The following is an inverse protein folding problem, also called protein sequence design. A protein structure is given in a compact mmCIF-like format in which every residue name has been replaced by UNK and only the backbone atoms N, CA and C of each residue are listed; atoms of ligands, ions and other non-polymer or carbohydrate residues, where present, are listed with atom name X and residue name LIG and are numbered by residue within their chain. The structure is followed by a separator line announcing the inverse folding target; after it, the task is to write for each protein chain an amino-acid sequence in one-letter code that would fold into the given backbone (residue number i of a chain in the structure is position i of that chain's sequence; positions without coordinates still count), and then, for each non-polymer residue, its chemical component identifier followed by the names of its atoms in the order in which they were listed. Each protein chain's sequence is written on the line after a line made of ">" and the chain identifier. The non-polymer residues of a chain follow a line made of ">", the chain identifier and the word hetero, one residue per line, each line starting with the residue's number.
data_IF_244786388012
#
_entry.id   IF_244786388012
#
_cell.length_a   1.000
_cell.length_b   1.000
_cell.length_c   1.000
_cell.angle_alpha   90.00
_cell.angle_beta   90.00
_cell.angle_gamma   90.00
#
_symmetry.space_group_name_H-M   'P 1'
#
loop_
_entity.id
_entity.type
_entity.pdbx_description
1 polymer ?
#
# COMPACT_ATOMS: atom_id res chain seq x y z
N UNK A 1 58.32 -9.65 8.41
CA UNK A 1 57.05 -8.94 9.34
C UNK A 1 56.48 -7.55 9.50
N UNK A 2 56.49 -6.72 8.29
CA UNK A 2 56.34 -5.68 8.03
C UNK A 2 55.16 -5.66 7.58
N UNK A 3 54.75 -6.73 6.21
CA UNK A 3 53.65 -6.96 5.89
C UNK A 3 52.66 -7.79 5.81
N UNK A 4 52.56 -8.16 6.77
CA UNK A 4 51.53 -8.81 7.50
C UNK A 4 50.96 -7.89 8.37
N UNK A 5 51.90 -6.62 9.10
CA UNK A 5 51.30 -6.09 9.69
C UNK A 5 50.13 -4.98 9.02
N UNK A 6 50.69 -4.33 7.61
CA UNK A 6 50.71 -3.56 7.06
C UNK A 6 48.91 -4.44 6.07
N UNK A 7 48.58 -5.36 5.90
CA UNK A 7 47.70 -5.99 5.39
C UNK A 7 46.42 -6.18 6.34
N UNK A 8 46.85 -6.54 8.11
CA UNK A 8 46.04 -6.10 8.85
C UNK A 8 45.40 -4.79 9.07
N UNK A 9 46.30 -4.01 8.94
CA UNK A 9 46.09 -2.12 8.89
C UNK A 9 44.84 -2.25 7.49
N UNK A 10 45.18 -2.48 6.42
CA UNK A 10 44.46 -2.45 5.01
C UNK A 10 42.75 -3.53 5.31
N UNK A 11 42.61 -4.59 5.94
CA UNK A 11 41.63 -5.60 6.03
C UNK A 11 41.03 -4.88 6.99
N UNK A 12 41.29 -3.71 8.36
CA UNK A 12 40.81 -3.25 9.44
C UNK A 12 40.14 -1.98 8.75
N UNK A 13 40.52 -1.25 7.87
CA UNK A 13 40.08 -0.16 7.44
C UNK A 13 39.40 -0.05 6.20
N UNK A 14 38.69 -1.33 5.92
CA UNK A 14 37.65 -1.71 4.63
C UNK A 14 36.48 -2.01 5.85
N UNK A 15 36.16 -2.15 6.85
CA UNK A 15 35.12 -2.57 8.08
C UNK A 15 34.37 -1.53 8.11
N UNK A 16 35.00 -0.19 8.27
CA UNK A 16 34.07 1.12 8.41
C UNK A 16 33.31 1.55 7.61
N UNK A 17 33.27 0.97 6.54
CA UNK A 17 32.80 2.08 5.27
C UNK A 17 31.31 1.41 4.94
N UNK A 18 30.51 0.62 5.48
CA UNK A 18 29.01 0.04 5.18
C UNK A 18 28.28 0.43 6.16
N UNK A 19 28.54 1.29 6.69
CA UNK A 19 26.86 1.99 7.63
C UNK A 19 26.26 2.60 6.24
N UNK A 20 25.57 1.67 5.24
CA UNK A 20 24.59 1.76 4.55
C UNK A 20 22.85 2.39 5.41
N UNK A 21 22.67 3.30 5.67
CA UNK A 21 20.87 3.63 5.93
C UNK A 21 20.14 2.93 5.21
N UNK A 22 19.95 1.36 5.60
CA UNK A 22 18.30 1.03 4.73
C UNK A 22 17.39 1.88 4.39
N UNK A 23 17.42 1.97 3.71
CA UNK A 23 16.01 3.16 2.96
C UNK A 23 14.90 2.04 3.68
N UNK A 24 14.13 3.75 4.17
CA UNK A 24 12.68 3.30 4.85
C UNK A 24 11.73 2.29 3.39
N UNK A 25 11.37 1.13 4.53
CA UNK A 25 11.06 0.43 3.32
C UNK A 25 9.57 0.58 3.56
N UNK A 26 9.02 1.71 3.90
CA UNK A 26 7.68 2.20 3.58
C UNK A 26 7.55 3.30 2.39
N UNK A 27 8.08 2.63 1.59
CA UNK A 27 8.32 3.71 -0.09
C UNK A 27 7.15 3.11 -0.96
N UNK A 28 7.18 4.21 -1.85
CA UNK A 28 5.85 3.91 -2.45
C UNK A 28 6.34 3.23 -3.43
N UNK A 29 5.76 2.39 -4.36
CA UNK A 29 6.50 1.53 -5.58
C UNK A 29 5.79 2.34 -6.93
N UNK A 30 6.89 2.92 -7.49
CA UNK A 30 6.18 3.01 -8.99
C UNK A 30 5.34 1.82 -9.92
N UNK A 31 4.05 2.29 -10.01
CA UNK A 31 3.18 1.52 -10.39
C UNK A 31 2.71 2.38 -12.11
N UNK A 32 2.60 1.46 -13.47
CA UNK A 32 2.12 1.97 -14.46
C UNK A 32 0.83 1.16 -14.76
N UNK A 33 -0.21 1.08 -13.80
CA UNK A 33 -1.27 0.60 -14.28
C UNK A 33 -2.60 1.71 -13.28
N UNK A 34 -3.42 1.54 -13.54
CA UNK A 34 -4.84 2.36 -13.09
C UNK A 34 -4.92 1.12 -12.01
N UNK A 35 -5.18 1.72 -10.34
CA UNK A 35 -5.30 0.88 -9.20
C UNK A 35 -6.51 1.55 -8.41
N UNK A 36 -7.14 0.93 -7.39
CA UNK A 36 -7.84 1.50 -6.20
C UNK A 36 -7.21 1.45 -5.17
N UNK A 37 -8.17 2.15 -3.96
CA UNK A 37 -7.42 1.86 -2.65
C UNK A 37 -7.86 0.67 -2.41
N UNK A 38 -7.30 -0.20 -1.02
CA UNK A 38 -8.18 -1.31 -0.66
C UNK A 38 -8.34 -2.13 -1.28
N UNK A 39 -7.80 -2.50 -3.19
CA UNK A 39 -8.14 -3.72 -3.65
C UNK A 39 -6.85 -4.70 -3.49
N UNK A 40 -7.23 -6.16 -3.99
CA UNK A 40 -6.13 -7.12 -3.72
C UNK A 40 -5.31 -7.31 -4.99
N UNK A 41 -4.69 -8.08 -4.69
CA UNK A 41 -4.15 -8.30 -6.26
C UNK A 41 -2.55 -8.57 -5.70
N UNK A 42 -1.82 -8.90 -6.90
CA UNK A 42 -0.65 -9.82 -7.05
C UNK A 42 0.73 -8.79 -7.38
N UNK A 43 1.90 -8.32 -6.82
CA UNK A 43 2.63 -7.85 -7.24
C UNK A 43 3.47 -8.55 -8.32
N UNK A 44 3.85 -7.48 -9.79
CA UNK A 44 4.67 -8.36 -10.57
C UNK A 44 5.22 -7.45 -11.12
N UNK A 45 6.55 -7.38 -10.69
CA UNK A 45 7.83 -6.86 -10.31
C UNK A 45 8.56 -6.98 -11.39
N UNK A 46 8.70 -5.85 -12.31
CA UNK A 46 9.96 -5.73 -13.46
C UNK A 46 11.17 -5.30 -12.35
N UNK A 47 12.30 -4.96 -13.09
CA UNK A 47 13.58 -4.92 -12.91
C UNK A 47 13.50 -3.41 -12.11
N UNK A 48 12.43 -2.49 -12.76
CA UNK A 48 11.91 -0.99 -11.95
C UNK A 48 10.89 -0.10 -12.22
N UNK A 49 9.83 -1.41 -12.27
CA UNK A 49 8.24 -0.88 -12.59
C UNK A 49 7.17 -2.07 -11.29
N UNK A 50 6.63 -1.50 -10.91
CA UNK A 50 5.86 -2.70 -9.92
C UNK A 50 4.35 -2.59 -11.11
N UNK A 51 3.97 -3.75 -11.52
CA UNK A 51 2.66 -3.58 -11.68
C UNK A 51 1.94 -4.45 -11.00
N UNK A 52 0.14 -3.92 -11.02
CA UNK A 52 -0.39 -4.53 -9.66
C UNK A 52 -1.65 -4.98 -10.35
N UNK A 53 -1.48 -6.47 -10.19
CA UNK A 53 -2.63 -6.72 -10.87
C UNK A 53 -3.75 -6.86 -9.94
N UNK A 54 -4.85 -6.26 -9.68
CA UNK A 54 -6.31 -6.69 -9.08
C UNK A 54 -6.63 -8.05 -8.87
N UNK A 55 -6.77 -8.77 -8.29
CA UNK A 55 -7.44 -10.18 -8.41
C UNK A 55 -8.69 -10.13 -7.22
N UNK A 56 -8.79 -8.96 -6.48
CA UNK A 56 -9.86 -9.33 -6.18
C UNK A 56 -10.86 -7.68 -5.63
N UNK A 57 -11.74 -7.42 -5.12
CA UNK A 57 -12.24 -6.32 -5.14
C UNK A 57 -13.24 -6.38 -3.69
N UNK A 58 -12.70 -6.50 -2.58
CA UNK A 58 -13.34 -6.31 -1.09
C UNK A 58 -14.56 -5.77 -1.06
N UNK A 59 -15.56 -6.20 -0.43
CA UNK A 59 -16.91 -5.59 -0.19
C UNK A 59 -16.48 -4.56 0.96
N UNK A 60 -16.16 -3.03 1.19
CA UNK A 60 -16.21 -2.55 2.32
C UNK A 60 -17.61 -1.28 2.69
N UNK A 61 -18.42 -1.43 3.40
CA UNK A 61 -19.68 -1.27 3.58
C UNK A 61 -19.79 -0.10 4.51
N UNK A 62 -18.67 -0.12 5.48
CA UNK A 62 -18.52 0.78 6.64
C UNK A 62 -17.37 1.98 5.84
N UNK A 63 -17.54 3.12 6.45
CA UNK A 63 -16.10 4.12 6.03
C UNK A 63 -15.20 3.77 6.55
N UNK A 64 -14.06 3.91 5.74
CA UNK A 64 -13.36 3.72 6.03
C UNK A 64 -12.18 5.13 6.26
N UNK A 65 -11.15 5.63 6.95
CA UNK A 65 -10.76 6.58 7.34
C UNK A 65 -9.15 5.96 6.26
N UNK A 66 -9.08 7.73 5.83
CA UNK A 66 -8.11 7.70 5.15
C UNK A 66 -7.28 9.15 5.10
N UNK A 67 -5.86 9.20 4.83
CA UNK A 67 -4.94 10.48 4.88
C UNK A 67 -4.87 10.87 3.77
N UNK A 68 -4.41 12.14 3.73
CA UNK A 68 -4.47 12.83 2.53
C UNK A 68 -3.11 13.98 2.73
N UNK A 69 -1.83 13.38 1.78
CA UNK A 69 -0.98 14.43 2.30
C UNK A 69 -0.67 15.24 1.21
N UNK A 70 0.07 16.47 1.02
CA UNK A 70 0.28 17.10 -0.33
C UNK A 70 1.53 17.10 -0.56
N UNK A 71 2.45 17.15 -1.58
CA UNK A 71 3.56 16.90 -1.82
C UNK A 71 4.35 17.88 -3.09
N UNK A 72 5.66 18.58 -2.94
CA UNK A 72 5.81 19.02 -3.98
C UNK A 72 7.08 17.92 -4.76
N UNK A 73 6.62 17.82 -6.10
CA UNK A 73 7.93 17.26 -6.33
C UNK A 73 9.14 17.30 -6.44
N UNK A 74 10.16 16.23 -6.74
CA UNK A 74 11.25 16.29 -6.53
C UNK A 74 11.67 15.81 -7.84
N UNK A 75 12.98 16.17 -8.30
CA UNK A 75 13.43 15.32 -9.56
C UNK A 75 13.56 13.93 -9.46
N UNK A 76 14.18 13.33 -8.46
CA UNK A 76 13.69 11.79 -8.07
C UNK A 76 11.95 11.22 -8.61
N UNK A 77 11.14 11.91 -7.42
CA UNK A 77 9.45 11.52 -7.78
C UNK A 77 8.87 11.89 -8.86
N UNK A 78 9.53 13.11 -9.75
CA UNK A 78 9.37 13.48 -11.12
C UNK A 78 9.76 12.04 -12.23
N UNK A 79 10.68 12.03 -11.77
CA UNK A 79 11.18 10.10 -12.49
C UNK A 79 10.71 9.20 -11.81
N UNK A 80 10.04 9.15 -11.14
CA UNK A 80 9.01 7.72 -10.96
C UNK A 80 8.00 7.75 -11.93
N UNK A 81 7.34 9.34 -11.52
CA UNK A 81 6.26 9.93 -12.63
C UNK A 81 6.39 9.68 -13.68
N UNK A 82 7.44 9.75 -14.64
CA UNK A 82 7.32 9.82 -16.18
C UNK A 82 7.45 8.40 -16.50
N UNK A 83 8.11 7.55 -15.24
CA UNK A 83 8.38 6.02 -15.87
C UNK A 83 6.75 5.06 -15.88
N UNK A 84 5.90 5.73 -14.72
CA UNK A 84 4.67 5.12 -14.74
C UNK A 84 4.26 5.63 -15.73
N UNK A 85 3.88 6.79 -16.08
CA UNK A 85 2.99 7.13 -17.20
C UNK A 85 3.58 6.55 -18.44
N UNK A 86 4.56 6.08 -18.87
CA UNK A 86 5.42 5.94 -20.27
C UNK A 86 4.24 4.87 -21.04
N UNK A 87 3.92 5.30 -22.07
CA UNK A 87 2.63 4.88 -23.34
C UNK A 87 1.50 4.62 -22.33
N UNK A 88 1.10 5.47 -21.30
CA UNK A 88 -0.18 5.88 -21.01
C UNK A 88 -0.45 7.18 -21.54
N UNK A 89 -1.98 7.31 -21.59
CA UNK A 89 -3.02 7.99 -22.19
C UNK A 89 -3.38 8.68 -21.03
N UNK A 90 -2.27 10.41 -20.53
CA UNK A 90 -2.42 11.02 -19.48
C UNK A 90 -3.35 12.21 -19.51
N UNK A 91 -4.91 12.33 -18.67
CA UNK A 91 -5.29 13.38 -19.07
C UNK A 91 -4.40 14.59 -18.48
N UNK A 92 -3.50 14.77 -17.45
CA UNK A 92 -2.82 15.85 -16.82
C UNK A 92 -1.89 15.58 -16.96
N UNK A 93 -0.72 16.05 -17.84
CA UNK A 93 0.62 15.61 -18.28
C UNK A 93 1.54 17.05 -17.18
N UNK A 94 2.21 16.58 -16.23
CA UNK A 94 2.95 17.56 -15.09
C UNK A 94 4.28 17.97 -15.70
N UNK A 95 4.99 18.78 -15.92
CA UNK A 95 6.42 19.37 -15.86
C UNK A 95 7.13 19.84 -14.99
N UNK A 96 8.24 19.51 -14.69
CA UNK A 96 9.00 19.74 -13.88
C UNK A 96 10.07 19.45 -14.25
N UNK A 97 10.94 21.27 -13.86
CA UNK A 97 12.45 21.71 -13.78
C UNK A 97 12.49 22.01 -12.19
N UNK A 98 14.38 21.25 -12.00
CA UNK A 98 14.14 22.22 -10.53
C UNK A 98 14.43 23.41 -9.93
N UNK A 99 14.29 24.77 -11.33
CA UNK A 99 14.18 25.65 -11.64
C UNK A 99 13.04 26.53 -11.20
N UNK A 100 12.11 25.65 -11.34
CA UNK A 100 10.68 26.06 -10.70
C UNK A 100 10.05 27.07 -9.57
N UNK A 101 9.81 28.18 -9.39
CA UNK A 101 9.51 29.10 -8.64
C UNK A 101 8.08 28.48 -7.61
N UNK A 102 7.61 28.00 -7.91
CA UNK A 102 6.50 26.86 -8.10
C UNK A 102 6.58 25.47 -8.57
N UNK A 103 6.86 24.59 -7.62
CA UNK A 103 6.84 23.10 -7.46
C UNK A 103 5.48 22.57 -7.83
N UNK A 104 5.41 21.78 -9.28
CA UNK A 104 4.12 21.08 -9.48
C UNK A 104 4.04 20.30 -8.05
N UNK A 105 2.72 19.82 -7.61
CA UNK A 105 2.30 18.93 -6.53
C UNK A 105 1.45 17.73 -7.04
N UNK A 106 2.22 16.49 -6.05
CA UNK A 106 1.39 15.30 -5.86
C UNK A 106 0.45 14.91 -4.02
N UNK A 107 -0.15 14.24 -4.41
CA UNK A 107 -1.29 14.03 -3.09
C UNK A 107 -1.04 12.38 -3.62
N UNK A 108 -0.69 12.19 -2.13
CA UNK A 108 -0.93 11.01 -1.02
C UNK A 108 -1.61 10.39 -0.08
N UNK A 109 -2.26 9.42 -0.47
CA UNK A 109 -3.49 8.71 0.04
C UNK A 109 -3.09 7.40 1.07
N UNK A 110 -3.79 7.45 1.73
CA UNK A 110 -3.50 6.04 3.24
C UNK A 110 -4.15 6.01 3.64
N UNK A 111 -4.41 4.62 4.26
CA UNK A 111 -5.30 3.87 4.63
C UNK A 111 -4.85 4.37 6.24
N UNK A 112 -5.66 4.88 7.27
CA UNK A 112 -5.50 5.28 8.02
C UNK A 112 -6.17 3.95 9.46
N UNK A 113 -7.34 3.71 9.27
CA UNK A 113 -8.18 2.65 9.51
C UNK A 113 -8.09 1.67 9.40
N UNK A 114 -6.53 0.62 9.35
CA UNK A 114 -5.95 -0.72 9.21
C UNK A 114 -7.47 -1.20 10.04
N UNK A 115 -7.78 -1.48 11.44
CA UNK A 115 -8.40 -1.92 12.06
C UNK A 115 -10.05 -2.43 11.70
N UNK A 116 -10.57 -1.19 10.87
CA UNK A 116 -11.94 -1.37 9.95
C UNK A 116 -11.72 -1.98 8.76
N UNK A 117 -10.42 -1.64 8.14
CA UNK A 117 -10.45 -2.96 6.87
C UNK A 117 -10.52 -4.76 7.25
N UNK A 118 -9.59 -4.94 8.51
CA UNK A 118 -9.33 -6.27 8.90
C UNK A 118 -10.81 -6.68 9.40
N UNK A 119 -11.76 -5.62 10.12
CA UNK A 119 -12.70 -5.87 10.52
C UNK A 119 -13.71 -6.49 9.43
N UNK A 120 -13.65 -5.42 7.88
CA UNK A 120 -14.62 -5.79 6.77
C UNK A 120 -13.71 -6.86 5.82
N UNK A 121 -12.68 -7.28 5.96
CA UNK A 121 -11.98 -8.74 5.43
C UNK A 121 -12.42 -9.90 6.01
N UNK A 122 -12.68 -9.48 7.18
CA UNK A 122 -12.87 -10.79 8.34
C UNK A 122 -14.42 -11.30 8.05
N UNK A 123 -15.43 -9.92 7.46
CA UNK A 123 -16.65 -10.40 7.87
C UNK A 123 -17.61 -11.38 6.65
N UNK A 124 -18.55 -11.55 6.70
CA UNK A 124 -19.71 -12.54 5.74
C UNK A 124 -19.50 -11.53 4.39
N UNK A 125 -19.61 -10.82 4.21
CA UNK A 125 -19.69 -10.49 3.03
C UNK A 125 -18.12 -10.60 1.96
N UNK A 126 -17.04 -10.88 2.65
CA UNK A 126 -16.13 -11.21 1.97
C UNK A 126 -15.31 -12.51 2.02
N UNK A 127 -16.54 -13.27 2.25
CA UNK A 127 -15.82 -15.15 2.96
C UNK A 127 -15.17 -15.54 1.50
N UNK A 128 -15.45 -14.91 0.21
CA UNK A 128 -14.59 -14.83 -0.94
C UNK A 128 -13.47 -14.73 -1.34
N UNK A 129 -13.54 -13.52 -0.64
CA UNK A 129 -11.93 -12.65 -0.73
C UNK A 129 -11.26 -13.10 0.31
N UNK A 130 -11.71 -13.43 1.80
CA UNK A 130 -10.88 -14.45 2.39
C UNK A 130 -10.11 -15.33 2.31
N UNK A 131 -11.09 -16.35 1.78
CA UNK A 131 -10.87 -17.23 1.09
C UNK A 131 -9.73 -17.32 0.36
N UNK A 132 -9.57 -17.10 -0.90
CA UNK A 132 -8.45 -16.40 -1.54
C UNK A 132 -6.93 -15.81 -1.07
N UNK A 133 -7.32 -15.19 -0.47
CA UNK A 133 -6.12 -14.43 0.46
C UNK A 133 -5.17 -15.29 1.23
N UNK A 134 -6.10 -16.27 1.49
CA UNK A 134 -5.94 -17.82 2.11
C UNK A 134 -5.10 -18.54 1.78
N UNK A 135 -5.43 -18.64 -0.13
CA UNK A 135 -5.00 -19.92 -0.42
C UNK A 135 -3.71 -19.19 -1.24
N UNK A 136 -3.48 -17.96 -1.67
CA UNK A 136 -2.42 -17.04 -1.74
C UNK A 136 -2.30 -16.11 -1.17
N UNK A 137 -1.76 -16.66 0.05
CA UNK A 137 -0.57 -15.80 1.32
C UNK A 137 0.34 -14.86 0.36
N UNK A 138 0.70 -14.93 -0.99
CA UNK A 138 1.32 -13.78 -1.22
C UNK A 138 0.88 -12.37 -1.65
N UNK A 139 -0.70 -12.35 -1.81
CA UNK A 139 -1.43 -11.37 -2.33
C UNK A 139 -1.12 -10.07 -1.47
N UNK A 140 -1.32 -8.95 -2.16
CA UNK A 140 -1.33 -7.69 -1.12
C UNK A 140 -2.46 -6.98 -1.35
N UNK A 141 -2.62 -6.13 -0.34
CA UNK A 141 -3.26 -5.28 -0.14
C UNK A 141 -3.01 -3.55 -0.41
N UNK A 142 -3.66 -2.96 -1.26
CA UNK A 142 -3.40 -1.32 -1.88
C UNK A 142 -3.91 -0.62 -0.41
N UNK A 143 -2.63 0.16 -0.17
CA UNK A 143 -3.10 0.56 1.21
C UNK A 143 -2.20 1.83 1.28
N UNK A 144 -2.12 2.69 0.41
CA UNK A 144 -2.10 3.89 -0.18
C UNK A 144 -1.68 4.06 -1.92
N UNK A 145 -2.15 5.55 -2.33
CA UNK A 145 -1.85 5.78 -3.72
C UNK A 145 -1.46 6.97 -3.73
N UNK A 146 -0.18 6.86 -4.94
CA UNK A 146 0.42 8.35 -5.14
C UNK A 146 -0.50 9.01 -6.13
N UNK A 147 -1.49 9.89 -6.22
CA UNK A 147 -1.61 10.48 -7.62
C UNK A 147 -1.36 11.95 -8.02
N UNK A 148 -1.26 12.18 -9.32
CA UNK A 148 -1.44 13.73 -9.74
C UNK A 148 -3.03 13.71 -9.81
N UNK A 149 -3.60 14.72 -9.52
CA UNK A 149 -4.51 15.25 -9.44
C UNK A 149 -5.23 16.13 -10.71
N UNK A 150 -6.42 16.48 -11.47
CA UNK A 150 -6.73 17.76 -11.81
C UNK A 150 -6.97 18.95 -10.62
N UNK A 151 -7.21 20.61 -11.21
CA UNK A 151 -7.29 21.10 -10.67
C UNK A 151 -8.68 21.06 -9.50
N UNK A 152 -9.42 20.27 -10.58
CA UNK A 152 -10.72 20.37 -9.69
C UNK A 152 -11.46 19.35 -8.93
N UNK A 153 -10.49 18.10 -8.58
CA UNK A 153 -10.33 17.09 -7.65
C UNK A 153 -9.74 17.56 -6.61
N UNK A 154 -8.54 18.40 -6.71
CA UNK A 154 -7.79 19.51 -5.62
C UNK A 154 -8.28 20.34 -4.88
N UNK A 155 -9.45 21.06 -5.47
CA UNK A 155 -10.17 22.07 -4.95
C UNK A 155 -11.16 21.17 -4.47
N UNK A 156 -11.92 20.01 -4.80
CA UNK A 156 -12.57 18.88 -3.86
C UNK A 156 -12.49 18.70 -2.60
N UNK A 157 -11.15 18.27 -2.53
CA UNK A 157 -10.02 17.55 -1.82
C UNK A 157 -9.66 18.97 -0.35
N UNK A 158 -9.68 19.92 -1.30
CA UNK A 158 -9.24 21.31 0.08
C UNK A 158 -10.75 21.80 0.89
N UNK A 159 -11.52 21.44 0.34
CA UNK A 159 -13.30 21.65 0.86
C UNK A 159 -13.30 20.74 1.98
N UNK A 160 -12.62 19.44 2.22
CA UNK A 160 -12.93 18.42 2.98
C UNK A 160 -12.07 18.79 4.48
N UNK A 161 -12.50 18.07 5.22
CA UNK A 161 -11.66 18.34 6.67
C UNK A 161 -11.69 16.95 7.11
N UNK A 162 -12.50 15.71 6.37
CA UNK A 162 -12.31 14.81 6.48
C UNK A 162 -12.47 13.64 5.58
N UNK A 163 -11.75 12.37 5.29
CA UNK A 163 -11.74 11.75 3.85
C UNK A 163 -11.88 10.18 4.36
N UNK A 164 -13.04 9.86 4.00
CA UNK A 164 -13.23 8.05 4.12
C UNK A 164 -13.21 7.21 2.55
N UNK A 165 -12.63 6.30 2.86
CA UNK A 165 -13.25 5.11 1.21
C UNK A 165 -14.30 4.25 1.18
N UNK A 166 -15.37 3.83 0.77
CA UNK A 166 -15.69 2.24 0.81
C UNK A 166 -16.05 1.89 -0.61
N UNK A 167 -16.51 0.69 -0.58
CA UNK A 167 -16.94 0.20 -1.92
C UNK A 167 -18.44 0.80 -2.54
N UNK A 168 -18.56 1.10 -3.62
CA UNK A 168 -20.12 1.32 -3.45
C UNK A 168 -20.67 0.05 -4.74
N UNK A 169 -22.35 0.13 -4.69
CA UNK A 169 -23.05 -1.00 -5.72
C UNK A 169 -22.46 -0.91 -6.40
N UNK A 170 -21.67 -0.51 -7.55
CA UNK A 170 -20.90 -1.32 -8.97
C UNK A 170 -19.77 -1.59 -8.51
N UNK A 171 -19.13 -2.25 -7.04
CA UNK A 171 -17.70 -2.72 -6.80
C UNK A 171 -16.85 -1.74 -6.94
N UNK A 172 -16.44 -0.66 -6.97
CA UNK A 172 -15.58 0.63 -7.26
C UNK A 172 -15.31 1.13 -5.20
N UNK A 173 -13.98 1.19 -5.69
CA UNK A 173 -13.52 1.83 -4.67
C UNK A 173 -13.48 3.27 -4.76
N UNK A 174 -14.58 4.10 -4.00
CA UNK A 174 -14.69 5.59 -3.91
C UNK A 174 -14.01 6.10 -2.70
N UNK A 175 -13.76 7.21 -3.19
CA UNK A 175 -13.31 8.37 -2.01
C UNK A 175 -14.63 9.18 -1.62
N UNK A 176 -14.90 9.62 -0.33
CA UNK A 176 -15.87 10.39 0.12
C UNK A 176 -14.97 11.60 0.79
N UNK A 177 -15.92 12.79 0.59
CA UNK A 177 -15.18 13.75 0.99
C UNK A 177 -16.47 14.32 2.22
N UNK A 178 -15.86 14.75 3.69
CA UNK A 178 -16.90 15.22 4.29
C UNK A 178 -16.36 16.80 4.89
N UNK A 179 -17.42 17.52 5.22
CA UNK A 179 -17.07 18.68 5.99
C UNK A 179 -18.11 19.02 6.87
N UNK A 180 -17.47 18.84 8.46
CA UNK A 180 -18.32 19.20 9.59
C UNK A 180 -19.34 17.99 9.71
N UNK A 181 -18.81 16.45 9.32
CA UNK A 181 -19.47 15.53 9.45
C UNK A 181 -20.49 15.64 8.32
N UNK A 182 -20.94 16.36 7.55
CA UNK A 182 -21.63 15.66 6.43
C UNK A 182 -21.13 15.67 5.21
N UNK A 183 -21.53 14.73 4.62
CA UNK A 183 -20.85 14.72 3.29
C UNK A 183 -20.83 15.53 2.36
N UNK A 184 -20.39 15.71 1.61
CA UNK A 184 -20.37 17.03 0.60
C UNK A 184 -19.83 16.45 -0.72
N UNK A 185 -19.33 15.27 -0.73
CA UNK A 185 -19.15 14.64 -2.37
C UNK A 185 -18.89 13.33 -2.27
N UNK A 186 -18.37 12.62 -3.67
CA UNK A 186 -18.02 11.50 -4.07
C UNK A 186 -17.23 11.86 -5.12
N UNK A 187 -15.54 11.59 -4.61
CA UNK A 187 -14.57 11.65 -5.55
C UNK A 187 -14.07 10.41 -6.48
N UNK A 188 -14.24 10.94 -7.99
CA UNK A 188 -14.02 9.65 -8.89
C UNK A 188 -12.67 9.91 -9.21
N UNK A 189 -11.96 8.79 -8.74
CA UNK A 189 -10.72 9.20 -9.68
C UNK A 189 -10.06 8.62 -10.45
N UNK A 190 -11.20 8.10 -11.36
CA UNK A 190 -10.62 7.81 -12.91
C UNK A 190 -9.85 9.06 -13.39
N UNK A 191 -10.20 10.24 -13.08
CA UNK A 191 -9.68 11.26 -14.18
C UNK A 191 -8.30 12.07 -13.23
N UNK A 192 -7.68 10.82 -12.45
CA UNK A 192 -6.36 11.03 -11.63
C UNK A 192 -5.52 10.30 -12.25
N UNK A 193 -4.11 10.43 -11.95
CA UNK A 193 -3.18 9.48 -12.45
C UNK A 193 -2.36 8.93 -11.37
N UNK A 194 -2.69 7.74 -10.96
CA UNK A 194 -1.85 7.18 -10.35
C UNK A 194 -0.71 6.34 -10.81
N UNK A 195 0.83 6.82 -9.91
CA UNK A 195 2.03 6.65 -10.61
C UNK A 195 2.68 6.00 -9.48
N UNK A 196 2.28 5.99 -7.82
CA UNK A 196 2.62 4.89 -6.91
C UNK A 196 1.35 4.38 -6.14
N UNK A 197 2.21 2.95 -5.99
CA UNK A 197 1.49 2.35 -4.98
C UNK A 197 1.96 1.82 -3.44
N UNK A 198 1.20 1.89 -2.39
CA UNK A 198 1.34 1.59 -0.89
C UNK A 198 1.28 0.16 -1.11
N UNK A 199 2.20 -0.95 -0.75
CA UNK A 199 1.44 -2.45 -0.39
C UNK A 199 1.80 -2.82 0.85
N UNK A 200 0.57 -3.46 1.31
CA UNK A 200 0.82 -4.67 2.65
C UNK A 200 0.70 -5.97 2.47
N UNK A 201 0.93 -6.47 2.85
CA UNK A 201 0.89 -7.74 3.53
C UNK A 201 -0.08 -8.55 4.79
N UNK A 202 -0.79 -9.29 4.63
CA UNK A 202 -1.79 -10.28 5.84
C UNK A 202 -0.95 -10.86 6.90
N UNK A 203 -1.09 -10.65 8.01
CA UNK A 203 -0.40 -11.28 9.32
C UNK A 203 -1.51 -11.84 9.77
N UNK A 204 -1.93 -13.64 9.06
CA UNK A 204 -2.73 -14.40 9.93
C UNK A 204 -2.72 -14.80 11.11
N UNK A 205 -3.83 -14.57 12.53
CA UNK A 205 -3.54 -15.27 13.72
C UNK A 205 -5.20 -16.62 14.13
N UNK A 206 -5.03 -16.95 15.23
CA UNK A 206 -6.26 -18.13 15.67
C UNK A 206 -6.88 -17.23 16.71
N UNK A 207 -8.07 -16.91 16.48
CA UNK A 207 -9.40 -16.57 17.64
C UNK A 207 -9.21 -17.95 18.72
N UNK A 208 -10.24 -17.13 19.63
CA UNK A 208 -10.24 -17.95 20.92
C UNK A 208 -11.13 -18.93 20.33
N UNK A 209 -11.86 -19.10 19.55
CA UNK A 209 -12.61 -20.42 18.80
C UNK A 209 -12.13 -21.11 17.72
N UNK A 210 -10.80 -20.84 17.89
CA UNK A 210 -9.88 -21.98 17.03
C UNK A 210 -10.14 -21.78 15.41
N UNK A 211 -10.62 -20.44 15.27
CA UNK A 211 -10.87 -20.24 13.71
C UNK A 211 -9.61 -19.04 13.49
N UNK A 212 -8.72 -19.47 11.90
CA UNK A 212 -7.87 -18.97 11.32
C UNK A 212 -8.64 -17.94 11.06
N UNK A 213 -7.64 -16.53 11.20
CA UNK A 213 -8.63 -15.08 10.80
C UNK A 213 -6.87 -14.11 10.03
N UNK A 214 -7.89 -13.33 9.26
CA UNK A 214 -6.68 -12.07 9.47
C UNK A 214 -6.43 -11.33 10.83
N UNK A 215 -4.98 -10.83 11.43
CA UNK A 215 -5.10 -10.51 12.54
C UNK A 215 -4.62 -8.81 12.36
N UNK A 216 -3.50 -8.59 11.79
CA UNK A 216 -3.28 -7.63 11.45
C UNK A 216 -2.64 -7.28 9.64
N UNK A 217 -2.44 -6.17 9.54
CA UNK A 217 -2.01 -5.57 7.62
C UNK A 217 -0.89 -5.17 8.60
N UNK A 218 0.24 -5.66 7.93
CA UNK A 218 1.66 -4.93 7.84
C UNK A 218 2.61 -4.65 6.63
N UNK A 219 3.09 -3.36 6.51
CA UNK A 219 4.04 -3.23 5.29
C UNK A 219 4.37 -4.11 4.64
N UNK A 220 4.38 -3.76 3.36
CA UNK A 220 4.97 -5.21 2.82
C UNK A 220 6.52 -5.28 3.01
N UNK A 221 7.20 -6.59 3.09
CA UNK A 221 8.73 -6.79 3.78
C UNK A 221 8.71 -7.06 5.13
N UNK A 222 7.49 -6.55 5.92
CA UNK A 222 7.59 -6.56 7.35
C UNK A 222 7.03 -7.59 8.39
N UNK A 223 7.96 -8.59 8.88
CA UNK A 223 7.41 -9.55 9.24
C UNK A 223 6.35 -9.39 10.40
N UNK A 224 5.67 -10.52 10.54
CA UNK A 224 4.46 -10.66 11.52
C UNK A 224 5.03 -10.83 12.76
N UNK A 225 4.29 -10.34 13.73
CA UNK A 225 4.67 -10.16 14.89
C UNK A 225 3.92 -10.67 16.27
N UNK A 226 4.07 -11.03 17.04
CA UNK A 226 3.30 -11.80 18.30
C UNK A 226 2.83 -13.73 17.85
N UNK A 227 1.61 -13.61 18.04
CA UNK A 227 1.45 -15.09 17.43
C UNK A 227 0.70 -15.22 16.13
N UNK A 228 0.87 -14.82 15.52
CA UNK A 228 0.56 -14.23 14.00
C UNK A 228 1.58 -14.55 12.91
N UNK A 229 1.45 -15.65 11.73
CA UNK A 229 1.87 -15.81 10.69
C UNK A 229 1.57 -15.49 9.37
N UNK A 230 2.74 -15.36 8.06
CA UNK A 230 2.18 -15.26 6.65
C UNK A 230 1.09 -16.18 6.45
N UNK A 231 1.89 -17.19 6.63
CA UNK A 231 1.14 -18.23 6.06
C UNK A 231 0.29 -18.87 6.93
N UNK A 232 -1.26 -18.95 6.66
CA UNK A 232 -2.43 -19.32 7.12
C UNK A 232 -2.58 -20.83 7.46
N UNK A 233 -1.54 -21.57 6.69
CA UNK A 233 -1.62 -23.49 6.02
C UNK A 233 -0.69 -23.71 7.35
N UNK A 234 -0.06 -22.42 7.94
CA UNK A 234 0.73 -23.19 9.17
C UNK A 234 0.21 -23.07 10.65
N UNK A 235 -0.84 -21.83 10.74
CA UNK A 235 -1.72 -22.00 11.45
C UNK A 235 -2.68 -23.13 11.86
N UNK A 236 -3.17 -23.36 10.79
CA UNK A 236 -4.46 -24.47 10.78
C UNK A 236 -3.49 -26.43 10.84
N UNK A 237 -2.74 -26.79 10.48
CA UNK A 237 -1.87 -27.64 11.11
C UNK A 237 -1.30 -27.40 12.18
N UNK A 238 -1.33 -26.17 13.00
CA UNK A 238 -1.09 -26.36 14.26
C UNK A 238 -2.24 -26.76 15.19
N UNK A 239 -3.73 -26.14 14.37
CA UNK A 239 -4.98 -26.19 15.33
C UNK A 239 -5.23 -28.20 15.12
N UNK A 240 -4.88 -28.80 13.96
CA UNK A 240 -5.01 -29.66 13.56
C UNK A 240 -4.15 -30.85 14.67
N UNK A 241 -2.74 -30.72 14.94
CA UNK A 241 -1.87 -31.25 15.69
C UNK A 241 -3.04 -31.31 17.30
N UNK A 242 -3.32 -30.16 17.68
CA UNK A 242 -4.12 -29.59 19.11
C UNK A 242 -5.27 -30.85 19.15
N UNK A 243 -6.00 -31.06 18.00
CA UNK A 243 -7.06 -31.71 17.91
C UNK A 243 -6.53 -33.48 18.02
N UNK A 244 -6.05 -33.73 17.70
CA UNK A 244 -5.12 -34.86 17.48
C UNK A 244 -4.55 -35.62 19.23
N UNK A 245 -4.46 -35.26 19.51
CA UNK A 245 -3.64 -35.15 21.10
C UNK A 245 -4.57 -35.58 22.06
N UNK A 246 -5.39 -35.48 21.80
CA UNK A 246 -6.47 -36.38 22.66
C UNK A 246 -6.38 -37.73 22.60
#
# INVERSE_FOLDING_TARGET
>A
MIIRKLLYTLISLSTFFSCGVLPEQNSYETNSNTVELGVLGDKKKSVYITQFETAGIPGYSKFIKISLEEKNFTKGIYKEYQKAIKGQTVVNKIEYVDSLEIKPKFLNFAIEDKTMVIESLNSQDNVNVRNYIKNVPNTKIVTGLRIVASSDITQQLKKADALYFRTNQQKQQVIYLFKKEKQIGVLDLSKATAFGVKLSSFCWGITDTEKVHIATIMSDGENCTLKTNRDPKKLEKQLEKNYFKF
#
